data_IF_400031243602
#
_entry.id   IF_400031243602
#
_cell.length_a   1.000
_cell.length_b   1.000
_cell.length_c   1.000
_cell.angle_alpha   90.00
_cell.angle_beta   90.00
_cell.angle_gamma   90.00
#
_symmetry.space_group_name_H-M   'P 1'
#
loop_
_entity.id
_entity.type
_entity.pdbx_description
1 polymer ?
#
# COMPACT_ATOMS: atom_id res chain seq x y z
N UNK A 1 -45.33 89.37 35.08
CA UNK A 1 -44.35 89.94 35.57
C UNK A 1 -42.95 88.90 34.68
N UNK A 2 -42.67 89.62 33.47
CA UNK A 2 -41.45 88.39 32.58
C UNK A 2 -40.18 88.50 33.34
N UNK A 3 -39.99 87.96 33.40
CA UNK A 3 -38.63 87.46 33.86
C UNK A 3 -37.18 88.14 32.84
N UNK A 4 -36.32 89.00 33.28
CA UNK A 4 -35.57 89.76 32.75
C UNK A 4 -34.64 88.63 31.73
N UNK A 5 -34.08 88.79 30.22
CA UNK A 5 -33.48 87.76 29.48
C UNK A 5 -32.32 87.79 29.85
N UNK A 6 -32.31 86.32 29.86
CA UNK A 6 -30.64 85.65 30.18
C UNK A 6 -29.57 85.81 29.36
N UNK A 7 -28.97 86.96 29.54
CA UNK A 7 -27.76 87.52 29.02
C UNK A 7 -26.64 86.44 29.08
N UNK A 8 -26.90 84.64 28.81
CA UNK A 8 -25.87 83.73 28.78
C UNK A 8 -26.63 82.51 28.16
N UNK A 9 -27.65 82.79 27.71
CA UNK A 9 -28.73 82.05 26.20
C UNK A 9 -27.81 81.74 24.93
N UNK A 10 -26.57 82.91 24.70
CA UNK A 10 -26.21 82.69 23.50
C UNK A 10 -24.71 81.42 23.56
N UNK A 11 -24.30 82.07 24.89
CA UNK A 11 -22.86 81.07 25.11
C UNK A 11 -23.24 79.56 26.07
N UNK A 12 -24.57 79.46 26.18
CA UNK A 12 -24.94 78.12 26.00
C UNK A 12 -25.26 77.55 24.93
N UNK A 13 -25.91 78.02 24.32
CA UNK A 13 -25.96 77.17 22.95
C UNK A 13 -25.02 77.61 21.69
N UNK A 14 -23.65 77.76 22.28
CA UNK A 14 -22.77 78.08 21.57
C UNK A 14 -21.78 76.55 22.06
N UNK A 15 -22.10 76.14 23.35
CA UNK A 15 -21.28 75.44 23.96
C UNK A 15 -22.07 73.74 23.63
N UNK A 16 -23.05 74.27 23.88
CA UNK A 16 -23.93 72.81 23.57
C UNK A 16 -23.78 72.18 21.76
N UNK A 17 -24.01 73.00 21.06
CA UNK A 17 -23.68 73.35 19.21
C UNK A 17 -22.10 72.77 19.50
N UNK A 18 -20.95 73.25 20.36
CA UNK A 18 -19.65 72.31 19.80
C UNK A 18 -19.61 71.45 20.56
N UNK A 19 -20.69 71.05 21.60
CA UNK A 19 -20.80 69.59 22.33
C UNK A 19 -20.96 68.31 21.61
N UNK A 20 -22.29 69.16 20.72
CA UNK A 20 -22.70 68.19 19.74
C UNK A 20 -22.22 67.76 18.70
N UNK A 21 -21.48 68.45 17.98
CA UNK A 21 -20.70 68.44 16.65
C UNK A 21 -19.31 67.67 17.44
N UNK A 22 -18.80 67.88 18.46
CA UNK A 22 -17.17 66.91 19.04
C UNK A 22 -18.27 65.76 19.19
N UNK A 23 -19.24 65.25 19.63
CA UNK A 23 -19.72 64.09 19.48
C UNK A 23 -20.35 63.54 18.71
N UNK A 24 -21.16 63.90 17.51
CA UNK A 24 -20.94 63.80 16.44
C UNK A 24 -19.53 63.78 15.28
N UNK A 25 -18.91 64.27 15.52
CA UNK A 25 -17.20 63.82 14.61
C UNK A 25 -16.63 62.55 15.68
N UNK A 26 -16.71 62.15 16.85
CA UNK A 26 -16.28 61.22 17.55
C UNK A 26 -16.90 60.11 17.24
N UNK A 27 -18.26 60.01 17.68
CA UNK A 27 -19.01 58.48 16.61
C UNK A 27 -19.03 58.19 14.93
N UNK A 28 -18.67 59.29 14.43
CA UNK A 28 -18.04 59.23 12.89
C UNK A 28 -16.84 58.18 13.11
N UNK A 29 -15.96 58.70 14.06
CA UNK A 29 -13.98 57.64 14.04
C UNK A 29 -14.65 56.71 14.27
N UNK A 30 -15.60 56.50 15.85
CA UNK A 30 -15.73 55.24 16.53
C UNK A 30 -16.35 54.51 15.11
N UNK A 31 -17.73 55.34 14.57
CA UNK A 31 -17.98 53.71 13.24
C UNK A 31 -16.66 53.74 12.21
N UNK A 32 -15.83 54.64 11.69
CA UNK A 32 -14.87 54.12 10.33
C UNK A 32 -13.87 53.75 11.20
N UNK A 33 -13.55 53.55 12.67
CA UNK A 33 -12.55 52.44 13.15
C UNK A 33 -13.00 51.05 12.93
N UNK A 34 -14.19 51.03 13.71
CA UNK A 34 -15.02 49.50 13.79
C UNK A 34 -15.56 49.40 12.49
N UNK A 35 -15.95 49.56 11.21
CA UNK A 35 -15.72 49.21 9.82
C UNK A 35 -14.47 49.00 9.05
N UNK A 36 -12.89 49.35 9.96
CA UNK A 36 -11.72 49.26 9.39
C UNK A 36 -11.00 47.77 10.09
N UNK A 37 -11.68 47.79 11.49
CA UNK A 37 -11.31 46.68 12.36
C UNK A 37 -12.33 45.34 11.66
N UNK A 38 -13.30 45.55 11.21
CA UNK A 38 -14.21 44.09 10.66
C UNK A 38 -14.24 43.98 9.59
N UNK A 39 -13.08 45.11 8.72
CA UNK A 39 -12.74 44.37 6.82
C UNK A 39 -11.52 43.66 7.32
N UNK A 40 -10.43 44.12 7.98
CA UNK A 40 -9.64 43.24 8.27
C UNK A 40 -9.73 42.22 9.37
N UNK A 41 -10.53 41.92 9.94
CA UNK A 41 -10.50 40.61 10.52
C UNK A 41 -11.41 39.91 9.27
N UNK A 42 -12.29 40.38 8.70
CA UNK A 42 -12.81 39.52 7.36
C UNK A 42 -11.76 39.04 6.52
N UNK A 43 -10.81 40.01 6.00
CA UNK A 43 -9.79 39.73 5.00
C UNK A 43 -9.16 38.61 5.67
N UNK A 44 -8.43 38.68 7.46
CA UNK A 44 -7.62 37.77 7.74
C UNK A 44 -8.61 36.07 7.49
N UNK A 45 -9.86 36.38 8.16
CA UNK A 45 -10.38 34.82 7.94
C UNK A 45 -10.55 34.26 6.77
N UNK A 46 -10.65 35.32 5.83
CA UNK A 46 -10.58 34.45 4.14
C UNK A 46 -9.10 33.64 3.64
N UNK A 47 -8.15 34.81 4.30
CA UNK A 47 -6.57 33.82 4.49
C UNK A 47 -6.57 32.92 4.76
N UNK A 48 -7.20 32.63 5.88
CA UNK A 48 -6.56 31.50 6.71
C UNK A 48 -7.75 30.73 6.40
N UNK A 49 -9.22 30.72 5.65
CA UNK A 49 -9.83 29.44 5.56
C UNK A 49 -9.06 29.54 3.82
N UNK A 50 -8.79 30.12 3.10
CA UNK A 50 -7.80 29.97 1.60
C UNK A 50 -6.26 28.69 2.31
N UNK A 51 -5.98 29.22 3.27
CA UNK A 51 -4.75 28.48 3.85
C UNK A 51 -5.66 26.99 4.12
N UNK A 52 -6.18 26.91 4.76
CA UNK A 52 -6.41 25.79 5.45
C UNK A 52 -7.33 24.89 4.25
N UNK A 53 -7.60 25.43 2.94
CA UNK A 53 -8.19 24.56 1.94
C UNK A 53 -6.87 24.32 1.00
N UNK A 54 -5.80 25.04 1.30
CA UNK A 54 -4.39 24.42 -0.21
C UNK A 54 -3.91 23.21 0.93
N UNK A 55 -4.03 23.61 2.52
CA UNK A 55 -3.00 22.37 3.16
C UNK A 55 -4.28 21.25 2.88
N UNK A 56 -5.25 21.10 3.61
CA UNK A 56 -6.61 20.09 3.29
C UNK A 56 -6.37 19.59 2.06
N UNK A 57 -6.07 20.32 0.96
CA UNK A 57 -6.06 19.55 -0.56
C UNK A 57 -5.17 19.09 -1.04
N UNK A 58 -4.05 19.56 -0.32
CA UNK A 58 -2.70 18.70 -0.81
C UNK A 58 -2.48 17.44 0.03
N UNK A 59 -3.19 17.51 1.81
CA UNK A 59 -3.12 16.57 2.29
C UNK A 59 -3.57 15.30 2.29
N UNK A 60 -5.35 15.35 1.34
CA UNK A 60 -5.81 14.72 0.76
C UNK A 60 -5.26 14.05 -0.22
N UNK A 61 -4.60 14.92 -1.10
CA UNK A 61 -4.36 14.27 -2.13
C UNK A 61 -2.67 12.89 -1.76
N UNK A 62 -1.38 13.37 -0.83
CA UNK A 62 -0.43 12.46 -0.34
C UNK A 62 -1.65 11.40 0.76
N UNK A 63 -2.63 11.49 1.32
CA UNK A 63 -3.35 10.10 1.74
C UNK A 63 -3.72 9.74 0.58
N UNK A 64 -4.49 10.15 -0.17
CA UNK A 64 -4.86 9.12 -1.74
C UNK A 64 -4.15 8.51 -2.17
N UNK A 65 -2.75 9.29 -2.30
CA UNK A 65 -1.26 8.70 -2.91
C UNK A 65 -0.71 7.35 -2.15
N UNK A 66 -1.00 7.36 -0.59
CA UNK A 66 -0.64 6.56 -0.13
C UNK A 66 -1.46 5.47 -0.09
N UNK A 67 -2.92 5.67 -0.08
CA UNK A 67 -4.02 4.47 0.10
C UNK A 67 -3.54 4.00 -2.15
N UNK A 68 -3.77 4.58 -2.61
CA UNK A 68 -3.27 3.91 -4.13
C UNK A 68 -1.95 3.21 -4.18
N UNK A 69 -0.71 2.95 -3.09
CA UNK A 69 0.47 2.87 -3.44
C UNK A 69 -0.05 1.35 -2.60
N UNK A 70 -0.34 0.99 -1.34
CA UNK A 70 -1.08 0.04 -0.33
C UNK A 70 -1.76 -0.91 -0.98
N UNK A 71 -2.98 -0.74 -1.37
CA UNK A 71 -4.17 -1.07 -2.81
C UNK A 71 -2.94 -1.85 -3.67
N UNK A 72 -2.36 -1.36 -4.63
CA UNK A 72 -1.12 -1.81 -5.53
C UNK A 72 -0.53 -3.04 -4.99
N UNK A 73 0.28 -3.22 -3.72
CA UNK A 73 0.72 -3.90 -3.30
C UNK A 73 0.25 -5.34 -2.49
N UNK A 74 -1.29 -4.55 -1.79
CA UNK A 74 -2.01 -5.73 -1.70
C UNK A 74 -2.48 -6.44 -3.09
N UNK A 75 -3.00 -6.04 -3.65
CA UNK A 75 -2.99 -6.92 -4.95
C UNK A 75 -1.97 -7.67 -5.53
N UNK A 76 -0.98 -6.63 -5.47
CA UNK A 76 0.27 -8.07 -5.65
C UNK A 76 0.79 -8.92 -4.98
N UNK A 77 0.59 -8.89 -3.78
CA UNK A 77 0.72 -9.79 -2.44
C UNK A 77 -0.51 -10.82 -2.79
N UNK A 78 -1.97 -10.84 -2.84
CA UNK A 78 -2.75 -11.54 -3.33
C UNK A 78 -2.49 -12.01 -4.80
N UNK A 79 -2.26 -11.80 -5.59
CA UNK A 79 -1.65 -12.46 -7.00
C UNK A 79 -0.32 -13.33 -6.78
N UNK A 80 0.37 -12.93 -6.16
CA UNK A 80 1.98 -13.67 -5.46
C UNK A 80 0.98 -15.00 -4.80
N UNK A 81 0.54 -14.70 -3.75
CA UNK A 81 -0.05 -16.05 -3.01
C UNK A 81 -0.85 -16.94 -3.54
N UNK A 82 -1.82 -16.19 -4.43
CA UNK A 82 -2.33 -17.02 -5.57
C UNK A 82 -1.87 -17.87 -6.27
N UNK A 83 -0.92 -17.49 -6.83
CA UNK A 83 0.34 -18.12 -7.66
C UNK A 83 0.90 -19.21 -7.10
N UNK A 84 1.97 -18.79 -6.12
CA UNK A 84 2.02 -19.78 -4.97
C UNK A 84 1.65 -21.16 -4.42
N UNK A 85 -0.12 -20.71 -4.40
CA UNK A 85 -1.04 -21.77 -4.16
C UNK A 85 -0.90 -22.61 -5.30
N UNK A 86 -1.58 -22.27 -6.50
CA UNK A 86 -1.26 -23.42 -7.45
C UNK A 86 -0.13 -23.90 -8.03
N UNK A 87 0.96 -23.24 -7.95
CA UNK A 87 2.30 -23.80 -8.37
C UNK A 87 2.70 -24.93 -7.13
N UNK A 88 2.19 -24.72 -5.80
CA UNK A 88 2.37 -25.68 -4.47
C UNK A 88 1.32 -27.10 -4.53
N UNK A 89 0.33 -27.10 -5.57
CA UNK A 89 -0.84 -27.95 -5.61
C UNK A 89 -0.13 -28.71 -7.34
N UNK A 90 0.21 -27.95 -7.65
CA UNK A 90 0.86 -28.60 -9.20
C UNK A 90 1.88 -29.31 -8.86
N UNK A 91 2.63 -28.94 -8.00
CA UNK A 91 3.90 -29.90 -7.29
C UNK A 91 3.64 -31.01 -6.49
N UNK A 92 2.18 -30.90 -5.75
CA UNK A 92 2.12 -31.82 -5.20
C UNK A 92 1.50 -33.37 -6.40
N UNK A 93 0.75 -32.37 -6.81
CA UNK A 93 0.11 -33.14 -8.03
C UNK A 93 1.37 -34.21 -8.77
N UNK A 94 2.21 -33.51 -9.43
CA UNK A 94 3.17 -34.08 -10.30
C UNK A 94 4.20 -35.35 -9.25
N UNK A 95 4.36 -35.03 -8.03
CA UNK A 95 4.43 -35.65 -7.04
C UNK A 95 3.69 -37.02 -7.05
N UNK A 96 2.66 -36.51 -6.78
CA UNK A 96 1.67 -37.57 -6.75
C UNK A 96 2.07 -38.93 -7.88
N UNK A 97 2.08 -38.35 -8.74
CA UNK A 97 1.88 -38.38 -10.54
C UNK A 97 3.59 -39.96 -10.34
N UNK A 98 4.35 -38.85 -10.12
CA UNK A 98 5.42 -39.68 -10.49
C UNK A 98 5.82 -40.93 -8.97
N UNK A 99 5.22 -40.88 -7.76
CA UNK A 99 5.09 -41.78 -7.30
C UNK A 99 4.06 -42.85 -7.49
N UNK A 100 2.61 -42.76 -8.00
CA UNK A 100 1.97 -43.42 -8.81
C UNK A 100 2.64 -44.66 -10.28
N UNK A 101 3.39 -43.69 -10.81
CA UNK A 101 3.74 -44.57 -11.49
C UNK A 101 5.19 -45.20 -11.04
N UNK A 102 6.14 -44.70 -10.52
CA UNK A 102 7.02 -46.12 -9.56
C UNK A 102 6.50 -47.20 -8.90
N UNK A 103 5.27 -46.96 -8.31
CA UNK A 103 4.52 -47.71 -7.09
C UNK A 103 4.48 -49.17 -8.61
N UNK A 104 3.13 -48.69 -9.35
CA UNK A 104 2.69 -49.68 -10.53
C UNK A 104 3.58 -50.13 -11.69
N UNK A 105 4.63 -49.32 -11.62
CA UNK A 105 5.71 -50.18 -12.83
C UNK A 105 7.00 -50.65 -12.80
N UNK A 106 7.08 -51.99 -12.87
CA UNK A 106 8.40 -52.48 -12.49
C UNK A 106 9.64 -51.51 -13.42
N UNK A 107 9.26 -51.61 -14.65
CA UNK A 107 10.30 -51.50 -15.20
C UNK A 107 10.70 -49.95 -15.34
N UNK A 108 9.69 -49.25 -15.00
CA UNK A 108 10.24 -47.71 -14.49
C UNK A 108 11.42 -47.41 -13.38
N UNK A 109 10.68 -48.39 -12.12
CA UNK A 109 12.01 -49.25 -10.73
C UNK A 109 13.29 -49.24 -11.26
N UNK A 110 13.39 -50.48 -12.54
CA UNK A 110 14.51 -50.88 -12.95
C UNK A 110 15.17 -50.02 -13.39
N UNK A 111 14.38 -48.84 -14.26
CA UNK A 111 15.23 -47.67 -15.17
C UNK A 111 15.64 -47.03 -13.95
N UNK A 112 15.23 -46.46 -12.97
CA UNK A 112 15.97 -45.91 -11.96
C UNK A 112 16.81 -46.05 -11.10
N UNK A 113 17.02 -47.44 -11.25
CA UNK A 113 18.15 -48.37 -10.57
C UNK A 113 19.24 -48.11 -11.15
N UNK A 114 19.30 -48.58 -12.71
CA UNK A 114 20.04 -48.44 -13.79
C UNK A 114 20.88 -46.84 -13.65
N UNK A 115 19.57 -45.84 -13.65
CA UNK A 115 20.11 -44.98 -13.66
C UNK A 115 20.67 -44.19 -12.59
N UNK A 116 20.71 -44.59 -11.43
CA UNK A 116 21.71 -44.62 -10.08
C UNK A 116 23.08 -45.25 -10.77
N UNK A 117 22.80 -46.63 -10.87
CA UNK A 117 24.05 -46.76 -11.22
C UNK A 117 24.97 -46.17 -12.45
N UNK A 118 24.31 -45.89 -13.20
CA UNK A 118 24.87 -45.34 -14.55
C UNK A 118 25.69 -44.29 -13.58
N UNK A 119 24.80 -43.13 -12.85
CA UNK A 119 25.95 -41.80 -12.54
C UNK A 119 26.86 -42.11 -11.25
N UNK A 120 26.73 -43.54 -10.61
CA UNK A 120 27.88 -43.72 -9.75
C UNK A 120 28.72 -44.84 -9.91
N UNK A 121 28.45 -45.66 -10.62
CA UNK A 121 29.17 -46.96 -11.05
C UNK A 121 28.29 -47.99 -10.50
N UNK A 122 29.35 -49.40 -10.84
CA UNK A 122 28.20 -50.70 -10.73
C UNK A 122 27.95 -50.90 -9.15
N UNK A 123 29.02 -50.53 -8.70
CA UNK A 123 29.07 -50.83 -7.11
C UNK A 123 28.52 -50.12 -6.54
N UNK A 124 28.06 -48.72 -7.05
CA UNK A 124 26.97 -48.01 -5.87
C UNK A 124 25.82 -48.57 -5.07
N UNK A 125 26.00 -48.06 -3.88
CA UNK A 125 25.10 -48.72 -2.53
C UNK A 125 23.70 -47.97 -3.05
N UNK A 126 22.46 -48.67 -3.63
CA UNK A 126 21.62 -48.47 -3.91
C UNK A 126 20.71 -48.71 -2.82
N UNK A 127 19.81 -47.56 -2.49
CA UNK A 127 18.37 -48.08 -1.39
C UNK A 127 17.19 -47.31 -2.04
N UNK A 128 16.18 -48.53 -1.67
CA UNK A 128 14.88 -47.86 -2.01
C UNK A 128 14.04 -46.91 -0.90
N UNK A 129 13.56 -45.82 -1.05
CA UNK A 129 12.82 -44.93 -0.42
C UNK A 129 11.34 -44.95 -0.27
N UNK A 130 11.22 -44.74 1.27
CA UNK A 130 9.63 -45.01 1.33
C UNK A 130 8.41 -44.39 0.60
N UNK A 131 8.91 -43.48 -0.18
CA UNK A 131 8.44 -42.27 -1.21
C UNK A 131 8.27 -43.23 -2.62
N UNK A 132 9.40 -44.07 -2.42
CA UNK A 132 9.16 -44.39 -4.20
C UNK A 132 10.34 -43.90 -4.99
N UNK A 133 10.99 -44.96 -5.52
CA UNK A 133 12.22 -44.30 -6.25
C UNK A 133 13.45 -45.03 -5.18
N UNK A 134 14.64 -44.61 -5.58
CA UNK A 134 15.88 -45.02 -4.78
C UNK A 134 17.31 -43.49 -4.73
N UNK A 135 17.85 -43.88 -3.50
CA UNK A 135 19.16 -42.99 -3.48
C UNK A 135 19.99 -44.04 -3.71
N UNK A 136 21.14 -43.17 -4.26
CA UNK A 136 22.48 -44.05 -4.29
C UNK A 136 23.87 -42.97 -3.70
N UNK A 137 24.45 -43.99 -3.45
CA UNK A 137 25.98 -43.66 -2.64
C UNK A 137 27.31 -44.30 -3.34
N UNK A 138 28.58 -43.86 -3.36
CA UNK A 138 29.47 -44.57 -3.62
C UNK A 138 30.87 -43.50 -2.91
N UNK A 139 31.95 -43.71 -3.02
CA UNK A 139 33.16 -42.88 -1.83
C UNK A 139 32.92 -41.63 -2.09
N UNK A 140 32.45 -40.55 -1.70
CA UNK A 140 32.23 -39.19 -1.70
C UNK A 140 31.35 -38.58 -2.64
N UNK A 141 30.68 -39.56 -3.25
CA UNK A 141 29.27 -38.65 -3.88
C UNK A 141 28.02 -39.85 -4.02
N UNK A 142 27.05 -39.25 -3.69
CA UNK A 142 25.57 -39.54 -3.93
C UNK A 142 25.04 -38.43 -4.75
N UNK A 143 23.77 -38.89 -4.53
CA UNK A 143 22.53 -39.45 -5.96
C UNK A 143 21.59 -39.17 -5.47
N UNK A 144 20.03 -38.58 -5.55
CA UNK A 144 18.82 -38.56 -5.08
C UNK A 144 18.04 -38.94 -6.08
N UNK A 145 17.47 -40.01 -6.54
CA UNK A 145 16.65 -39.96 -8.03
C UNK A 145 14.55 -40.72 -6.68
N UNK A 146 14.59 -40.39 -5.69
CA UNK A 146 13.81 -40.46 -5.39
C UNK A 146 12.47 -40.06 -5.92
N UNK A 147 11.28 -40.40 -6.19
CA UNK A 147 9.66 -39.93 -6.07
C UNK A 147 9.95 -38.57 -6.22
N UNK A 148 10.11 -37.70 -5.30
CA UNK A 148 10.27 -36.79 -5.19
C UNK A 148 11.23 -35.48 -5.35
N UNK A 149 11.88 -35.86 -5.63
CA UNK A 149 13.77 -35.45 -6.41
C UNK A 149 13.59 -35.56 -7.62
N UNK A 150 13.02 -36.38 -8.21
CA UNK A 150 12.31 -36.49 -9.64
C UNK A 150 11.46 -35.58 -10.10
N UNK A 151 10.41 -35.75 -9.53
CA UNK A 151 9.25 -34.68 -9.66
C UNK A 151 9.68 -33.06 -9.64
N UNK A 152 10.44 -32.77 -8.57
CA UNK A 152 11.19 -31.54 -8.42
C UNK A 152 12.15 -30.78 -9.61
N UNK A 153 13.21 -31.85 -10.08
CA UNK A 153 13.61 -31.41 -11.04
C UNK A 153 12.89 -31.47 -12.28
N UNK A 154 12.10 -32.61 -12.36
CA UNK A 154 11.36 -32.39 -13.63
C UNK A 154 10.10 -30.86 -13.79
N UNK A 155 9.65 -30.43 -12.90
CA UNK A 155 9.37 -29.28 -12.79
C UNK A 155 9.98 -27.97 -12.72
N UNK A 156 11.88 -28.16 -12.71
CA UNK A 156 12.29 -27.24 -12.55
C UNK A 156 13.15 -27.18 -13.88
N UNK A 157 12.84 -28.50 -15.04
CA UNK A 157 13.28 -28.22 -16.54
C UNK A 157 12.32 -27.78 -17.02
N UNK A 158 10.96 -27.86 -16.70
CA UNK A 158 9.59 -27.12 -17.11
C UNK A 158 9.10 -25.70 -16.58
N UNK A 159 10.01 -25.22 -15.71
CA UNK A 159 10.17 -23.43 -14.97
C UNK A 159 10.03 -22.55 -16.41
N UNK A 160 10.47 -22.31 -17.26
CA UNK A 160 10.71 -21.37 -18.33
C UNK A 160 9.30 -21.96 -19.34
N UNK A 161 8.27 -22.94 -19.21
CA UNK A 161 7.42 -22.69 -20.37
C UNK A 161 6.45 -22.98 -18.93
N UNK A 162 6.40 -22.77 -17.44
CA UNK A 162 5.37 -22.62 -16.51
C UNK A 162 5.48 -21.20 -16.61
N UNK A 163 6.26 -20.02 -16.45
CA UNK A 163 6.10 -18.70 -16.57
C UNK A 163 5.01 -18.28 -17.93
N UNK A 164 5.27 -19.18 -18.61
CA UNK A 164 4.59 -18.68 -20.12
C UNK A 164 3.00 -18.89 -19.55
N UNK A 165 2.19 -19.86 -18.93
CA UNK A 165 1.32 -20.14 -18.32
C UNK A 165 0.55 -18.54 -17.61
N UNK A 166 1.18 -18.02 -17.17
CA UNK A 166 0.85 -16.12 -16.66
C UNK A 166 1.01 -15.35 -17.54
N UNK A 167 1.83 -15.61 -18.78
CA UNK A 167 1.61 -14.25 -19.24
C UNK A 167 -0.13 -14.18 -20.12
N UNK A 168 -0.61 -13.26 -20.32
CA UNK A 168 -2.09 -12.99 -20.82
C UNK A 168 -2.27 -13.12 -22.40
N UNK A 169 -3.11 -14.35 -22.55
CA UNK A 169 -3.21 -14.73 -24.05
C UNK A 169 -3.81 -13.88 -24.37
#
# INVERSE_FOLDING_TARGET
MSAPPDSLDPVRAELLRAARADADALLERARADADAVLREARATADAVLARARELGAADAAAGAARERVHAAQDAWAAQLAARGEVYDALRDAVRAGVRRALARDPAARSAVTAAARAALGPRARVTATVAGGVTAESPGRRVDLSADALADRALERLGVRAETLWEPS
#
